data_IF_772289655023
#
_entry.id   IF_772289655023
#
_cell.length_a   1.000
_cell.length_b   1.000
_cell.length_c   1.000
_cell.angle_alpha   90.00
_cell.angle_beta   90.00
_cell.angle_gamma   90.00
#
_symmetry.space_group_name_H-M   'P 1'
#
loop_
_entity.id
_entity.type
_entity.pdbx_description
1 polymer ?
#
# COMPACT_ATOMS: atom_id res chain seq x y z
N UNK A 1 -3.28 13.17 -16.41
CA UNK A 1 -1.91 12.48 -16.21
C UNK A 1 -1.73 11.15 -15.40
N UNK A 2 -1.66 9.95 -15.77
CA UNK A 2 -1.63 9.18 -14.45
C UNK A 2 0.32 9.28 -13.42
N UNK A 3 0.09 9.20 -12.55
CA UNK A 3 1.48 9.23 -11.73
C UNK A 3 1.89 7.87 -11.74
N UNK A 4 2.97 7.67 -11.81
CA UNK A 4 3.55 6.43 -11.43
C UNK A 4 4.37 6.30 -9.71
N UNK A 5 3.93 5.53 -8.91
CA UNK A 5 4.83 4.92 -7.74
C UNK A 5 4.90 3.66 -7.69
N UNK A 6 6.07 3.74 -6.52
CA UNK A 6 6.84 2.76 -6.34
C UNK A 6 6.59 2.17 -4.29
N UNK A 7 6.55 1.26 -4.13
CA UNK A 7 6.10 1.14 -2.79
C UNK A 7 7.97 0.61 -1.72
N UNK A 8 7.90 1.27 -0.60
CA UNK A 8 8.33 1.14 0.85
C UNK A 8 9.73 0.97 0.89
N UNK A 9 10.40 1.51 -0.35
CA UNK A 9 12.36 0.68 -0.53
C UNK A 9 12.46 1.85 -1.99
N UNK A 10 13.54 2.70 -1.38
CA UNK A 10 14.51 3.36 -2.22
C UNK A 10 15.71 2.05 -2.69
N UNK A 11 15.86 1.20 -3.54
CA UNK A 11 16.79 0.38 -3.75
C UNK A 11 18.55 1.11 -3.71
N UNK A 12 18.52 2.03 -4.41
CA UNK A 12 19.89 2.21 -4.74
C UNK A 12 20.43 3.28 -2.82
N UNK A 13 19.34 3.91 -2.40
CA UNK A 13 19.59 3.85 -1.00
C UNK A 13 19.55 2.92 -0.23
N UNK A 14 19.20 1.79 -0.27
CA UNK A 14 18.90 0.91 0.50
C UNK A 14 20.48 -0.30 0.85
N UNK A 15 20.84 -0.33 -0.83
CA UNK A 15 21.87 -0.75 -0.74
C UNK A 15 23.06 -0.04 -0.86
N UNK A 16 23.31 1.00 0.25
CA UNK A 16 24.23 1.77 0.56
C UNK A 16 24.60 0.71 2.24
N UNK A 17 26.09 1.03 2.80
CA UNK A 17 26.45 0.42 3.80
C UNK A 17 25.45 1.10 4.53
N UNK A 18 25.43 0.18 6.14
CA UNK A 18 24.46 0.87 7.05
C UNK A 18 24.34 2.06 7.67
N UNK A 19 25.82 2.59 7.72
CA UNK A 19 26.13 4.03 8.14
C UNK A 19 25.29 4.85 7.80
N UNK A 20 25.08 4.84 6.52
CA UNK A 20 25.04 5.70 4.79
C UNK A 20 23.48 5.45 4.85
N UNK A 21 22.85 4.29 5.11
CA UNK A 21 21.70 3.73 4.24
C UNK A 21 20.59 4.66 4.55
N UNK A 22 19.86 5.53 3.18
CA UNK A 22 18.68 6.12 3.75
C UNK A 22 17.35 4.83 3.20
N UNK A 23 16.77 4.99 4.28
CA UNK A 23 15.57 3.97 4.35
C UNK A 23 14.07 3.88 5.35
N UNK A 24 12.83 3.50 5.23
CA UNK A 24 11.96 3.68 6.25
C UNK A 24 11.56 2.30 6.93
N UNK A 25 12.24 1.44 6.97
CA UNK A 25 12.28 0.34 7.60
C UNK A 25 12.97 -0.36 8.22
N UNK A 26 13.77 0.70 9.21
CA UNK A 26 14.40 0.71 10.33
C UNK A 26 13.46 -0.14 11.33
N UNK A 27 13.60 -1.24 11.96
CA UNK A 27 12.93 -2.02 13.10
C UNK A 27 13.99 -2.79 13.60
N UNK A 28 13.28 -3.88 14.91
CA UNK A 28 14.40 -4.31 16.00
C UNK A 28 13.33 -5.77 16.24
N UNK A 29 14.20 -6.62 16.16
CA UNK A 29 13.42 -7.91 16.60
C UNK A 29 12.34 -7.95 18.04
N UNK A 30 11.79 -9.31 18.62
CA UNK A 30 11.25 -9.22 19.58
C UNK A 30 12.14 -9.36 20.90
N UNK A 31 13.12 -9.93 20.88
CA UNK A 31 14.25 -9.87 22.30
C UNK A 31 14.98 -8.51 21.87
N UNK A 32 15.10 -7.65 20.86
CA UNK A 32 15.77 -6.38 21.40
C UNK A 32 14.51 -5.27 21.82
N UNK A 33 13.28 -5.51 21.35
CA UNK A 33 12.16 -4.72 22.36
C UNK A 33 11.90 -4.68 23.33
N UNK A 34 11.94 -6.51 23.68
CA UNK A 34 11.74 -6.63 25.57
C UNK A 34 12.88 -5.88 26.16
N UNK A 35 14.37 -5.48 25.62
CA UNK A 35 15.06 -4.89 26.15
C UNK A 35 15.61 -3.60 26.44
N UNK A 36 15.15 -2.86 25.25
CA UNK A 36 15.51 -1.72 24.69
C UNK A 36 13.84 -0.60 24.48
N UNK A 37 13.00 -1.49 24.55
CA UNK A 37 11.90 -0.88 24.71
C UNK A 37 11.23 0.07 23.55
N UNK A 38 10.76 0.97 23.94
CA UNK A 38 9.64 2.43 23.30
C UNK A 38 10.92 2.92 22.91
N UNK A 39 12.00 3.12 23.98
CA UNK A 39 12.78 4.37 23.94
C UNK A 39 13.53 4.14 22.30
N UNK A 40 14.36 3.11 22.37
CA UNK A 40 15.06 2.67 20.85
C UNK A 40 13.77 2.34 19.41
N UNK A 41 12.77 1.98 20.13
CA UNK A 41 11.73 2.36 18.86
C UNK A 41 11.59 3.47 18.54
N UNK A 42 11.71 4.67 19.61
CA UNK A 42 11.34 6.03 19.06
C UNK A 42 12.49 6.55 18.30
N UNK A 43 13.86 5.81 18.42
CA UNK A 43 15.43 6.87 18.28
C UNK A 43 14.89 6.25 16.74
N UNK A 44 14.24 4.88 16.10
CA UNK A 44 14.21 3.92 14.86
C UNK A 44 13.41 4.57 14.26
N UNK A 45 12.02 5.51 14.59
CA UNK A 45 11.06 5.90 14.13
C UNK A 45 11.34 7.38 13.54
N UNK A 46 12.17 8.33 14.71
CA UNK A 46 12.65 9.54 14.07
C UNK A 46 13.08 9.19 12.88
N UNK A 47 14.46 8.38 12.90
CA UNK A 47 15.56 7.86 11.59
C UNK A 47 14.23 7.99 10.41
N UNK A 48 13.30 6.86 10.32
CA UNK A 48 12.52 6.46 9.45
C UNK A 48 11.93 8.14 8.39
N UNK A 49 11.20 8.61 10.12
CA UNK A 49 10.51 9.69 9.08
C UNK A 49 11.71 10.65 8.58
N UNK A 50 12.39 11.45 9.35
CA UNK A 50 13.39 11.94 8.41
C UNK A 50 14.07 11.44 7.04
N UNK A 51 14.39 10.15 6.89
CA UNK A 51 14.64 9.38 5.85
C UNK A 51 13.37 9.20 4.52
N UNK A 52 12.67 9.70 5.07
CA UNK A 52 11.02 9.47 4.67
C UNK A 52 11.04 11.29 3.75
N UNK A 53 11.46 12.21 4.28
CA UNK A 53 11.61 13.35 3.91
C UNK A 53 12.83 13.59 2.78
N UNK A 54 14.08 12.59 2.85
CA UNK A 54 15.00 12.60 1.71
C UNK A 54 14.40 11.46 0.64
N UNK A 55 13.82 10.41 0.63
CA UNK A 55 12.97 10.08 -0.43
C UNK A 55 12.41 10.33 -1.28
N UNK A 56 10.78 11.55 -0.60
CA UNK A 56 10.26 12.32 -0.81
C UNK A 56 10.75 13.52 -1.74
N UNK A 57 11.93 13.79 -1.38
CA UNK A 57 12.95 15.12 -2.27
C UNK A 57 13.46 14.16 -3.12
N UNK A 58 14.20 12.84 -3.74
CA UNK A 58 14.45 12.22 -4.84
C UNK A 58 13.36 11.53 -5.30
N UNK A 59 12.14 11.49 -4.52
CA UNK A 59 11.30 11.20 -5.89
C UNK A 59 10.80 12.71 -6.25
N UNK A 60 10.60 13.45 -5.82
CA UNK A 60 10.55 14.69 -6.75
C UNK A 60 11.45 15.42 -7.66
N UNK A 61 13.12 14.92 -7.63
CA UNK A 61 13.85 15.21 -8.43
C UNK A 61 13.99 14.00 -9.75
N UNK A 62 13.12 13.50 -9.33
CA UNK A 62 13.20 11.99 -10.80
C UNK A 62 11.37 12.10 -11.37
N UNK A 63 11.16 13.18 -11.01
CA UNK A 63 9.56 13.15 -11.62
C UNK A 63 8.39 11.98 -10.82
N UNK A 64 8.16 12.00 -9.72
CA UNK A 64 7.53 10.79 -9.37
C UNK A 64 6.96 11.73 -7.86
N UNK A 65 5.58 11.46 -8.04
CA UNK A 65 4.49 12.03 -7.47
C UNK A 65 3.42 10.72 -6.73
N UNK A 66 4.01 9.50 -6.67
CA UNK A 66 3.16 8.20 -6.01
C UNK A 66 4.12 7.87 -4.82
N UNK A 67 3.65 7.72 -3.92
CA UNK A 67 4.69 6.55 -2.63
C UNK A 67 4.02 5.62 -1.80
N UNK A 68 4.23 4.15 -1.84
CA UNK A 68 3.78 3.58 -0.51
C UNK A 68 4.74 3.58 0.40
N UNK A 69 4.42 4.06 1.76
CA UNK A 69 4.91 3.98 2.94
C UNK A 69 4.87 2.50 3.25
N UNK A 70 5.93 2.75 3.84
CA UNK A 70 6.12 1.35 4.70
C UNK A 70 5.26 1.27 5.46
N UNK A 71 5.07 -0.11 6.44
CA UNK A 71 4.23 -0.76 7.44
C UNK A 71 5.45 -0.10 8.88
N UNK A 72 7.17 -0.23 8.29
CA UNK A 72 7.82 -0.55 9.60
C UNK A 72 8.40 0.88 10.11
N UNK A 73 8.00 2.03 9.64
CA UNK A 73 8.34 3.39 9.53
C UNK A 73 8.14 4.02 11.33
N UNK A 74 7.31 2.90 11.82
CA UNK A 74 7.07 3.42 13.41
C UNK A 74 7.11 1.81 14.04
N UNK A 75 8.32 1.21 14.80
CA UNK A 75 8.65 -0.01 15.01
C UNK A 75 7.90 -0.46 16.01
N UNK A 76 7.31 -1.67 16.02
CA UNK A 76 6.44 -2.00 17.23
C UNK A 76 5.29 -1.30 17.65
N UNK A 77 5.27 -0.22 17.06
CA UNK A 77 3.33 0.73 17.38
C UNK A 77 2.43 0.01 17.34
N UNK A 78 2.09 -1.56 16.98
CA UNK A 78 0.93 -2.15 18.21
C UNK A 78 1.53 -2.37 19.19
N UNK A 79 2.31 -2.00 20.03
CA UNK A 79 2.21 -2.56 21.74
C UNK A 79 2.62 -1.49 22.61
N UNK A 80 2.39 0.41 21.85
CA UNK A 80 2.43 1.22 22.75
C UNK A 80 0.99 2.21 21.71
N UNK A 81 1.33 3.67 22.72
CA UNK A 81 0.26 4.59 22.09
C UNK A 81 1.62 5.01 21.58
N UNK A 82 1.69 6.11 20.16
CA UNK A 82 2.19 6.78 19.48
C UNK A 82 2.70 7.80 20.54
N UNK A 83 2.12 8.73 21.34
CA UNK A 83 2.14 9.77 21.95
C UNK A 83 2.95 9.80 23.23
N UNK A 84 3.02 8.56 23.69
CA UNK A 84 4.38 8.18 24.63
C UNK A 84 5.47 7.79 24.30
N UNK A 85 5.95 8.02 23.25
CA UNK A 85 7.16 7.67 22.23
C UNK A 85 8.35 9.37 23.09
N UNK A 86 9.21 8.46 23.36
CA UNK A 86 10.49 9.51 23.87
C UNK A 86 10.75 9.99 22.81
N UNK A 87 10.65 11.91 23.04
CA UNK A 87 11.19 12.63 22.32
C UNK A 87 9.77 12.67 20.75
N UNK A 88 8.71 12.37 21.19
CA UNK A 88 7.53 12.80 20.31
C UNK A 88 7.73 13.80 19.58
N UNK A 89 7.77 15.33 20.45
CA UNK A 89 7.75 16.50 19.68
C UNK A 89 9.09 16.81 18.28
N UNK A 90 9.99 15.29 18.66
CA UNK A 90 10.93 15.57 17.58
C UNK A 90 10.49 14.59 16.28
N UNK A 91 9.80 13.75 16.20
CA UNK A 91 8.86 12.40 15.51
C UNK A 91 7.77 13.39 14.88
N UNK A 92 7.22 13.92 15.88
CA UNK A 92 5.78 14.50 14.63
C UNK A 92 6.38 15.79 14.28
N UNK A 93 7.48 16.54 14.42
CA UNK A 93 7.79 17.52 13.76
C UNK A 93 8.97 16.96 12.29
N UNK A 94 9.46 16.06 12.72
CA UNK A 94 9.68 15.15 11.27
C UNK A 94 8.65 14.54 10.36
N UNK A 95 7.59 14.17 11.03
CA UNK A 95 6.48 13.52 10.38
C UNK A 95 6.10 14.60 9.46
N UNK A 96 5.55 15.54 9.94
CA UNK A 96 5.01 16.95 9.76
C UNK A 96 6.08 17.62 8.74
N UNK A 97 7.43 17.28 8.70
CA UNK A 97 8.42 18.08 7.12
C UNK A 97 7.78 17.25 6.03
N UNK A 98 7.64 16.12 5.95
CA UNK A 98 7.40 15.03 5.24
C UNK A 98 6.37 15.25 4.48
N UNK A 99 5.03 15.10 5.12
CA UNK A 99 3.95 15.66 4.82
C UNK A 99 3.59 16.75 4.15
N UNK A 100 3.99 17.99 4.64
CA UNK A 100 4.03 19.36 4.29
C UNK A 100 4.99 19.24 3.20
N UNK A 101 6.08 18.69 2.98
CA UNK A 101 6.57 18.61 1.36
C UNK A 101 5.92 17.69 0.40
N UNK A 102 5.41 16.81 0.76
CA UNK A 102 4.53 15.74 0.29
C UNK A 102 3.48 16.96 -0.33
N UNK A 103 2.73 17.40 0.62
CA UNK A 103 1.29 18.22 -0.16
C UNK A 103 1.86 19.40 -1.21
N UNK A 104 3.20 20.48 -0.70
CA UNK A 104 3.42 21.48 -1.45
C UNK A 104 3.29 20.79 -2.81
N UNK A 105 4.06 19.81 -3.04
CA UNK A 105 4.58 19.37 -4.07
C UNK A 105 3.92 18.23 -4.79
N UNK A 106 2.36 18.19 -4.41
CA UNK A 106 0.86 17.58 -5.00
C UNK A 106 1.80 15.75 -5.08
N UNK A 107 2.29 15.46 -4.12
CA UNK A 107 2.31 14.28 -3.73
C UNK A 107 1.67 13.37 -3.23
N UNK A 108 0.93 12.40 -3.68
CA UNK A 108 -0.01 11.10 -3.24
C UNK A 108 1.22 9.82 -2.47
N UNK A 109 0.57 9.74 -0.81
CA UNK A 109 0.90 8.92 -0.21
C UNK A 109 0.27 7.92 0.36
N UNK A 110 0.34 6.71 -0.43
CA UNK A 110 -0.86 5.53 0.67
C UNK A 110 -0.11 4.79 2.10
N UNK A 111 -0.85 3.73 1.93
CA UNK A 111 0.07 2.50 2.81
C UNK A 111 -0.81 1.00 2.59
N UNK A 112 -0.18 -0.29 2.41
CA UNK A 112 -0.69 -1.50 2.26
C UNK A 112 0.06 -2.29 3.55
N UNK A 113 -1.39 -1.94 4.85
CA UNK A 113 -0.71 -2.53 5.48
C UNK A 113 -0.80 -4.25 5.64
N UNK A 114 0.03 -5.03 6.58
CA UNK A 114 0.33 -6.58 5.57
C UNK A 114 -0.94 -7.14 6.23
N UNK A 115 -0.58 -8.76 5.48
CA UNK A 115 -1.39 -9.65 5.04
C UNK A 115 -1.97 -10.57 6.28
N UNK A 116 -1.92 -9.83 7.69
CA UNK A 116 -2.61 -10.12 8.97
C UNK A 116 -3.86 -9.31 9.35
N UNK A 117 -3.91 -8.03 8.52
CA UNK A 117 -5.06 -7.19 8.62
C UNK A 117 -6.24 -8.05 8.10
N UNK A 118 -7.43 -8.81 8.70
CA UNK A 118 -8.12 -9.99 8.14
C UNK A 118 -9.29 -9.56 8.65
N UNK A 119 -10.08 -8.11 8.61
CA UNK A 119 -11.39 -7.98 8.91
C UNK A 119 -12.59 -8.44 8.34
N UNK A 120 -12.01 -9.56 7.52
CA UNK A 120 -13.26 -11.10 7.00
C UNK A 120 -13.19 -11.95 8.51
N UNK A 121 -12.27 -11.97 9.74
CA UNK A 121 -12.41 -13.09 10.21
C UNK A 121 -13.78 -13.15 10.98
N UNK A 122 -14.15 -14.14 11.44
CA UNK A 122 -15.47 -14.18 12.32
C UNK A 122 -14.65 -14.24 13.96
N UNK A 123 -13.47 -14.27 14.40
CA UNK A 123 -12.49 -14.65 15.69
C UNK A 123 -12.39 -12.95 16.43
N UNK A 124 -13.23 -12.78 17.29
CA UNK A 124 -13.03 -11.16 18.10
C UNK A 124 -11.60 -10.71 17.94
N UNK A 125 -10.52 -11.70 19.07
CA UNK A 125 -8.96 -11.48 18.98
C UNK A 125 -8.80 -10.78 17.54
N UNK A 126 -8.74 -11.47 16.11
CA UNK A 126 -8.00 -11.35 15.04
C UNK A 126 -8.58 -10.05 14.54
N UNK A 127 -10.15 -9.84 14.85
CA UNK A 127 -10.55 -8.13 15.12
C UNK A 127 -9.60 -7.13 15.51
N UNK A 128 -9.88 -7.51 16.71
CA UNK A 128 -8.67 -6.72 17.79
C UNK A 128 -7.26 -6.21 17.18
N UNK A 129 -6.57 -7.40 16.85
CA UNK A 129 -5.01 -7.19 16.64
C UNK A 129 -5.40 -6.15 14.72
N UNK A 130 -6.42 -6.74 14.01
CA UNK A 130 -6.48 -6.37 12.91
C UNK A 130 -6.52 -3.98 13.35
N UNK A 131 -7.61 -4.02 14.05
CA UNK A 131 -8.23 -2.66 14.30
C UNK A 131 -6.69 -2.02 14.88
N UNK A 132 -6.05 -2.50 15.94
CA UNK A 132 -4.94 -2.08 16.32
C UNK A 132 -3.91 -1.68 15.41
N UNK A 133 -3.37 -2.71 14.33
CA UNK A 133 -2.28 -2.64 13.21
C UNK A 133 -2.88 -1.01 12.51
N UNK A 134 -4.22 -1.48 11.98
CA UNK A 134 -4.77 -0.40 10.83
C UNK A 134 -4.51 0.99 11.95
N UNK A 135 -5.17 1.03 12.97
CA UNK A 135 -5.09 2.13 13.77
C UNK A 135 -3.59 2.96 13.76
N UNK A 136 -3.01 2.43 13.99
CA UNK A 136 -1.65 2.46 13.84
C UNK A 136 -1.33 3.56 12.30
N UNK A 137 -1.66 2.71 11.63
CA UNK A 137 -1.42 3.08 9.96
C UNK A 137 -2.24 4.77 10.20
N UNK A 138 -3.46 4.74 10.73
CA UNK A 138 -4.44 5.85 10.72
C UNK A 138 -3.68 6.65 11.51
N UNK A 139 -2.94 6.40 12.85
CA UNK A 139 -2.66 7.81 13.67
C UNK A 139 -1.31 8.20 12.82
N UNK A 140 -0.29 7.25 12.29
CA UNK A 140 0.69 7.74 11.55
C UNK A 140 0.26 8.54 10.12
N UNK A 141 -0.40 8.41 9.38
CA UNK A 141 -1.40 9.43 8.46
C UNK A 141 -1.70 10.42 9.31
N UNK A 142 -2.05 10.76 10.16
CA UNK A 142 -2.59 11.40 10.90
C UNK A 142 -1.15 12.50 11.66
N UNK A 143 -0.37 12.16 11.50
CA UNK A 143 0.83 12.75 12.43
C UNK A 143 1.84 13.20 10.97
N UNK A 144 1.60 12.84 9.84
CA UNK A 144 2.62 13.22 8.66
C UNK A 144 1.31 14.37 8.13
N UNK A 145 -0.08 14.44 8.31
CA UNK A 145 -1.06 15.55 8.56
C UNK A 145 -1.40 15.05 7.09
N UNK A 146 -1.85 14.00 6.28
CA UNK A 146 -2.63 13.29 5.04
C UNK A 146 -3.89 13.09 5.30
N UNK A 147 -4.48 13.33 4.33
CA UNK A 147 -5.86 14.01 4.17
C UNK A 147 -6.61 12.35 4.82
N UNK A 148 -7.91 12.29 5.30
CA UNK A 148 -8.66 11.37 5.42
C UNK A 148 -10.00 11.37 4.49
N UNK A 149 -9.37 11.27 3.41
CA UNK A 149 -10.07 10.55 2.59
C UNK A 149 -9.32 9.37 1.51
N UNK A 150 -9.91 8.54 1.27
CA UNK A 150 -9.30 7.21 -0.41
C UNK A 150 -8.11 8.01 -1.31
N UNK A 151 -7.87 9.50 -1.19
CA UNK A 151 -6.27 9.93 -1.93
C UNK A 151 -5.32 9.43 -0.73
N UNK A 152 -5.62 9.07 0.31
CA UNK A 152 -4.78 8.91 1.34
C UNK A 152 -4.74 7.28 1.80
N UNK A 153 -5.30 6.33 0.94
CA UNK A 153 -5.44 4.84 1.38
C UNK A 153 -4.72 4.20 2.22
N UNK A 154 -5.34 3.27 2.95
CA UNK A 154 -5.19 2.05 3.62
C UNK A 154 -5.41 1.16 2.94
N UNK A 155 -4.34 0.36 1.95
CA UNK A 155 -5.20 -0.57 1.03
C UNK A 155 -5.19 -2.11 1.90
N UNK A 156 -5.76 -3.10 2.12
CA UNK A 156 -6.05 -4.20 2.41
C UNK A 156 -6.96 -5.00 0.95
N UNK A 157 -6.56 -6.05 1.00
CA UNK A 157 -7.27 -7.27 0.74
C UNK A 157 -8.27 -7.69 1.70
N UNK A 158 -9.49 -8.40 0.76
CA UNK A 158 -10.65 -8.87 2.20
C UNK A 158 -9.77 -9.86 2.68
N UNK A 159 -9.04 -10.90 2.06
CA UNK A 159 -8.03 -11.97 2.52
C UNK A 159 -8.65 -13.56 2.55
N UNK A 160 -9.01 -14.11 3.77
CA UNK A 160 -9.71 -15.46 3.26
C UNK A 160 -10.95 -15.51 3.39
N UNK A 161 -11.67 -16.48 2.47
CA UNK A 161 -12.68 -16.89 2.45
C UNK A 161 -14.08 -17.70 3.39
N UNK A 162 -12.76 -18.65 4.43
CA UNK A 162 -13.06 -19.03 5.46
C UNK A 162 -14.27 -20.14 5.10
N UNK A 163 -14.05 -21.02 3.76
CA UNK A 163 -15.17 -21.87 3.37
C UNK A 163 -16.45 -21.43 3.08
N UNK A 164 -16.78 -19.94 3.10
CA UNK A 164 -18.11 -19.09 2.66
C UNK A 164 -18.15 -17.62 2.23
N UNK A 165 -17.69 -17.35 0.96
CA UNK A 165 -17.52 -16.39 0.55
C UNK A 165 -18.22 -14.89 1.23
N UNK A 166 -19.62 -15.07 0.93
CA UNK A 166 -20.85 -14.78 1.29
C UNK A 166 -20.95 -14.17 3.05
N UNK A 167 -20.39 -15.14 3.73
CA UNK A 167 -20.03 -14.96 5.20
C UNK A 167 -19.05 -13.87 5.37
N UNK A 168 -17.90 -14.18 4.97
CA UNK A 168 -16.61 -13.58 4.91
C UNK A 168 -16.60 -12.12 4.69
N UNK A 169 -17.34 -11.89 3.24
CA UNK A 169 -17.53 -10.91 2.62
C UNK A 169 -18.59 -9.43 3.53
N UNK A 170 -20.07 -10.16 4.26
CA UNK A 170 -20.69 -9.66 5.21
C UNK A 170 -19.27 -9.21 6.29
N UNK A 171 -19.00 -10.40 7.42
CA UNK A 171 -18.15 -10.11 8.17
C UNK A 171 -17.05 -9.21 8.07
N UNK A 172 -16.68 -9.25 6.73
CA UNK A 172 -15.26 -7.67 6.26
C UNK A 172 -16.45 -6.27 6.61
N UNK A 173 -17.79 -6.58 6.04
CA UNK A 173 -18.30 -5.12 6.47
C UNK A 173 -18.57 -4.72 7.70
N UNK A 174 -19.32 -5.78 8.49
CA UNK A 174 -19.38 -5.63 9.82
C UNK A 174 -17.99 -4.92 10.35
N UNK A 175 -16.94 -5.83 10.81
CA UNK A 175 -16.29 -5.05 11.51
C UNK A 175 -15.32 -4.30 10.27
N UNK A 176 -15.42 -3.22 9.44
CA UNK A 176 -15.04 -2.55 8.87
C UNK A 176 -15.94 -1.73 9.38
N UNK A 177 -17.21 -1.17 9.69
CA UNK A 177 -18.33 -0.03 10.18
C UNK A 177 -17.75 0.06 11.96
N UNK A 178 -16.89 -0.89 12.47
CA UNK A 178 -16.48 -1.15 13.55
C UNK A 178 -15.01 -0.29 13.95
N UNK A 179 -14.30 -0.04 13.14
CA UNK A 179 -13.15 0.74 12.82
C UNK A 179 -13.05 2.10 13.14
N UNK A 180 -12.18 2.49 13.83
CA UNK A 180 -12.30 4.65 13.86
C UNK A 180 -12.10 5.12 12.55
N UNK A 181 -12.63 6.43 12.76
CA UNK A 181 -12.74 7.05 11.69
C UNK A 181 -11.47 7.28 10.55
N UNK A 182 -10.03 7.48 11.39
CA UNK A 182 -8.79 7.77 10.94
C UNK A 182 -8.43 6.64 9.82
N UNK A 183 -9.38 5.26 9.85
CA UNK A 183 -9.00 4.14 9.52
C UNK A 183 -9.90 4.34 8.41
N UNK A 184 -11.21 3.99 8.59
CA UNK A 184 -12.48 4.13 7.94
C UNK A 184 -12.73 5.12 6.81
N UNK A 185 -12.22 6.00 7.14
CA UNK A 185 -12.36 7.30 6.02
C UNK A 185 -10.98 6.54 4.99
N UNK A 186 -10.34 6.35 5.10
CA UNK A 186 -8.99 5.99 4.15
C UNK A 186 -9.15 4.78 3.72
N UNK A 187 -10.28 3.75 3.96
CA UNK A 187 -9.47 1.59 3.54
C UNK A 187 -9.89 1.69 2.26
N UNK A 188 -9.35 1.11 1.39
CA UNK A 188 -9.46 0.68 0.33
C UNK A 188 -9.58 -1.11 0.58
N UNK A 189 -10.20 -1.57 -0.93
CA UNK A 189 -9.90 -2.78 -0.69
C UNK A 189 -9.36 -3.65 -2.52
N UNK A 190 -8.82 -4.75 -2.68
CA UNK A 190 -7.95 -5.08 -3.37
C UNK A 190 -8.23 -6.27 -4.13
N UNK A 191 -8.79 -6.41 -5.27
CA UNK A 191 -8.74 -8.29 -5.89
C UNK A 191 -7.74 -8.53 -5.72
N UNK A 192 -7.99 -10.49 -5.47
CA UNK A 192 -6.91 -11.01 -4.76
C UNK A 192 -6.70 -11.87 -5.91
N UNK A 193 -5.37 -12.74 -5.54
CA UNK A 193 -4.84 -13.67 -7.20
C UNK A 193 -5.26 -14.76 -6.92
N UNK A 194 -5.94 -15.17 -6.46
CA UNK A 194 -6.46 -17.01 -6.17
C UNK A 194 -8.15 -16.88 -6.58
N UNK A 195 -8.50 -17.70 -7.28
CA UNK A 195 -9.63 -18.20 -7.73
C UNK A 195 -10.62 -18.72 -6.27
N UNK A 196 -9.95 -19.62 -5.38
CA UNK A 196 -10.53 -19.13 -3.92
C UNK A 196 -10.78 -17.84 -2.89
N UNK A 197 -10.50 -17.09 -3.46
CA UNK A 197 -10.46 -15.56 -2.58
C UNK A 197 -11.32 -14.42 -3.79
N UNK A 198 -10.87 -12.65 -3.84
CA UNK A 198 -12.13 -11.93 -4.33
C UNK A 198 -11.74 -11.37 -5.71
N UNK A 199 -12.15 -11.66 -6.44
CA UNK A 199 -12.45 -10.68 -7.96
C UNK A 199 -13.16 -9.54 -7.59
N UNK A 200 -12.93 -9.01 -8.64
CA UNK A 200 -13.36 -7.29 -8.60
C UNK A 200 -14.77 -7.49 -8.77
N UNK A 201 -15.67 -8.09 -9.23
CA UNK A 201 -17.04 -7.83 -9.51
C UNK A 201 -17.46 -8.71 -7.92
N UNK A 202 -16.90 -9.20 -7.20
CA UNK A 202 -17.27 -9.93 -5.64
C UNK A 202 -17.00 -8.98 -4.72
N UNK A 203 -15.71 -8.15 -4.87
CA UNK A 203 -15.58 -6.81 -4.04
C UNK A 203 -16.68 -5.71 -4.33
N UNK A 204 -17.22 -6.01 -5.83
CA UNK A 204 -18.32 -4.26 -5.74
C UNK A 204 -19.34 -5.11 -5.50
N UNK A 205 -19.99 -6.24 -5.57
CA UNK A 205 -21.37 -6.87 -5.12
C UNK A 205 -20.95 -7.05 -3.99
N UNK A 206 -20.12 -7.33 -2.98
CA UNK A 206 -20.01 -7.58 -1.57
C UNK A 206 -19.72 -6.79 -0.66
N UNK A 207 -18.79 -6.12 -1.22
CA UNK A 207 -18.08 -5.02 -0.34
C UNK A 207 -18.68 -3.47 -0.33
N UNK A 208 -18.57 -3.21 -1.53
CA UNK A 208 -18.83 -1.98 -2.52
C UNK A 208 -20.23 -1.34 -2.00
N UNK A 209 -21.07 -2.27 -2.71
CA UNK A 209 -22.57 -1.91 -2.13
C UNK A 209 -23.11 -1.66 -0.71
N UNK A 210 -22.34 -2.37 0.07
CA UNK A 210 -22.98 -2.77 1.37
C UNK A 210 -21.99 -1.52 2.27
N UNK A 211 -20.41 -0.48 2.20
CA UNK A 211 -19.80 -0.07 2.57
C UNK A 211 -19.32 1.20 2.35
N UNK A 212 -19.29 1.21 0.75
CA UNK A 212 -18.62 2.06 -0.40
C UNK A 212 -17.23 2.38 -0.26
N UNK A 213 -16.83 1.67 0.15
CA UNK A 213 -15.07 1.40 0.02
C UNK A 213 -14.81 1.73 -1.33
N UNK A 214 -13.59 2.47 -1.74
CA UNK A 214 -12.90 1.91 -2.86
C UNK A 214 -12.39 0.73 -4.03
N UNK A 215 -12.53 0.51 -4.75
CA UNK A 215 -11.52 -0.89 -5.32
C UNK A 215 -10.35 -0.42 -5.73
N UNK A 216 -9.32 -0.70 -5.09
CA UNK A 216 -8.22 -0.97 -6.01
C UNK A 216 -8.17 -1.62 -7.10
N UNK A 217 -7.61 -1.69 -8.52
CA UNK A 217 -7.90 -2.95 -9.12
C UNK A 217 -6.50 -3.22 -9.26
N UNK A 218 -5.92 -4.63 -8.99
CA UNK A 218 -5.06 -4.73 -9.76
C UNK A 218 -4.96 -5.71 -10.93
N UNK A 219 -3.90 -5.33 -12.07
CA UNK A 219 -3.91 -6.00 -13.20
C UNK A 219 -3.30 -7.52 -13.25
N UNK A 220 -2.46 -7.36 -12.24
CA UNK A 220 -1.86 -9.15 -12.13
C UNK A 220 -2.35 -10.03 -11.11
N UNK A 221 -3.13 -9.17 -10.47
CA UNK A 221 -4.15 -10.27 -9.71
C UNK A 221 -5.16 -10.66 -10.29
N UNK A 222 -6.00 -9.53 -11.25
CA UNK A 222 -6.85 -9.96 -12.34
C UNK A 222 -6.43 -11.46 -13.28
N UNK A 223 -5.33 -10.93 -13.73
CA UNK A 223 -5.17 -11.79 -14.69
C UNK A 223 -4.86 -13.21 -14.46
N UNK A 224 -5.05 -13.42 -13.08
CA UNK A 224 -4.81 -14.47 -12.05
C UNK A 224 -6.42 -15.18 -11.81
N UNK A 225 -7.17 -14.35 -11.63
CA UNK A 225 -8.53 -14.14 -11.07
C UNK A 225 -9.32 -13.53 -11.58
N UNK A 226 -9.61 -13.76 -12.82
CA UNK A 226 -10.39 -12.35 -13.63
C UNK A 226 -11.77 -12.37 -12.89
N UNK A 227 -12.45 -13.69 -13.16
CA UNK A 227 -13.65 -13.22 -12.04
C UNK A 227 -15.41 -13.68 -13.42
N UNK A 228 -14.69 -13.65 -14.28
CA UNK A 228 -15.49 -13.88 -15.49
C UNK A 228 -15.79 -12.64 -16.02
N UNK A 229 -15.05 -11.40 -15.69
CA UNK A 229 -14.64 -9.76 -16.44
C UNK A 229 -13.55 -10.14 -17.48
N UNK A 230 -13.71 -8.90 -18.73
CA UNK A 230 -12.56 -8.98 -19.21
C UNK A 230 -11.61 -7.68 -18.59
N UNK A 231 -10.32 -7.76 -18.83
CA UNK A 231 -9.80 -6.59 -18.00
C UNK A 231 -10.27 -5.49 -17.80
N UNK A 232 -10.72 -4.65 -19.05
CA UNK A 232 -11.41 -3.35 -19.07
C UNK A 232 -12.49 -3.13 -18.31
N UNK A 233 -13.34 -4.61 -18.33
CA UNK A 233 -14.59 -4.34 -17.62
C UNK A 233 -14.41 -4.29 -16.11
N UNK A 234 -13.37 -4.99 -15.33
CA UNK A 234 -13.10 -5.17 -14.05
C UNK A 234 -12.35 -3.61 -13.92
N UNK A 235 -11.30 -3.01 -15.03
CA UNK A 235 -11.26 -1.76 -14.30
C UNK A 235 -12.02 -1.06 -14.00
N UNK A 236 -12.73 -0.78 -15.33
CA UNK A 236 -14.05 0.28 -15.18
C UNK A 236 -15.20 0.20 -14.26
N UNK A 237 -14.99 -0.98 -14.11
CA UNK A 237 -15.92 -1.37 -12.35
C UNK A 237 -15.24 -0.41 -11.45
N UNK A 238 -13.97 -1.22 -10.82
CA UNK A 238 -13.40 -0.67 -9.89
C UNK A 238 -12.97 0.52 -9.77
N UNK A 239 -12.88 1.76 -10.95
CA UNK A 239 -12.86 2.95 -11.48
C UNK A 239 -13.86 3.31 -10.57
N UNK A 240 -15.20 2.98 -10.90
CA UNK A 240 -16.50 3.95 -10.33
C UNK A 240 -16.49 3.64 -9.45
N UNK A 241 -16.32 3.17 -8.23
CA UNK A 241 -16.24 2.92 -6.84
C UNK A 241 -15.02 4.04 -6.46
N UNK A 242 -14.45 5.07 -7.04
CA UNK A 242 -13.91 6.40 -6.65
C UNK A 242 -14.25 8.15 -6.37
N UNK A 243 -15.73 7.83 -6.82
CA UNK A 243 -15.95 8.64 -6.59
C UNK A 243 -15.15 10.21 -7.56
N UNK A 244 -15.18 11.48 -7.37
CA UNK A 244 -14.50 12.66 -7.22
C UNK A 244 -12.43 12.00 -6.99
N UNK A 245 -12.35 10.95 -6.30
CA UNK A 245 -11.05 10.96 -5.77
C UNK A 245 -10.03 10.26 -7.84
N UNK A 246 -8.88 11.03 -7.54
CA UNK A 246 -8.59 9.82 -8.81
C UNK A 246 -8.47 8.23 -7.89
N UNK A 247 -8.85 7.45 -8.67
CA UNK A 247 -8.24 5.96 -8.56
C UNK A 247 -6.96 5.93 -8.52
N UNK A 248 -7.12 4.52 -8.16
CA UNK A 248 -5.49 4.02 -7.91
C UNK A 248 -5.57 2.54 -8.38
N UNK A 249 -4.36 2.20 -9.13
CA UNK A 249 -4.16 1.04 -9.71
C UNK A 249 -3.09 0.22 -9.18
N UNK A 250 -3.08 -0.67 -8.98
CA UNK A 250 -1.26 -1.67 -8.76
C UNK A 250 -1.45 -2.62 -10.07
N UNK A 251 -0.17 -2.22 -10.51
CA UNK A 251 0.52 -3.23 -11.79
C UNK A 251 1.93 -3.81 -11.18
N UNK A 252 2.38 -5.59 -11.65
CA UNK A 252 2.85 -6.41 -11.35
C UNK A 252 2.99 -6.84 -12.88
N UNK A 253 4.44 -7.71 -13.02
CA UNK A 253 4.12 -8.60 -13.37
C UNK A 253 4.60 -10.22 -13.10
N UNK A 254 4.53 -11.23 -14.07
CA UNK A 254 4.91 -12.56 -13.20
C UNK A 254 6.38 -12.57 -13.61
N UNK A 255 7.06 -12.92 -12.36
CA UNK A 255 8.34 -13.63 -11.89
C UNK A 255 8.51 -15.10 -13.18
N UNK A 256 7.79 -15.65 -12.62
CA UNK A 256 8.14 -16.65 -13.40
C UNK A 256 7.97 -16.94 -14.92
N UNK A 257 7.19 -15.75 -15.35
CA UNK A 257 6.94 -15.52 -16.83
C UNK A 257 8.50 -15.08 -17.16
N UNK A 258 9.28 -13.48 -16.47
CA UNK A 258 10.30 -12.92 -16.47
C UNK A 258 11.49 -13.96 -16.41
N UNK A 259 11.36 -15.24 -15.67
CA UNK A 259 12.48 -15.84 -15.41
C UNK A 259 12.27 -17.00 -16.08
N UNK A 260 11.24 -17.24 -17.25
CA UNK A 260 10.81 -18.48 -18.11
C UNK A 260 11.26 -19.72 -16.96
N UNK A 261 10.60 -19.90 -15.65
CA UNK A 261 10.77 -20.86 -14.93
C UNK A 261 9.42 -21.03 -13.90
N UNK A 262 9.16 -22.55 -14.23
CA UNK A 262 7.34 -22.72 -14.03
C UNK A 262 7.30 -23.42 -12.50
N UNK A 263 8.55 -23.47 -11.42
CA UNK A 263 8.65 -23.20 -10.28
C UNK A 263 8.30 -22.26 -9.59
N UNK A 264 8.82 -21.01 -10.31
CA UNK A 264 8.35 -19.65 -9.44
C UNK A 264 6.56 -19.80 -9.70
N UNK A 265 6.43 -19.49 -8.63
CA UNK A 265 4.53 -19.45 -8.26
C UNK A 265 4.05 -18.19 -9.16
N UNK A 266 3.27 -18.04 -10.12
CA UNK A 266 2.66 -17.14 -10.94
C UNK A 266 2.36 -15.79 -10.42
N UNK A 267 2.16 -16.03 -8.68
CA UNK A 267 1.65 -14.97 -8.15
C UNK A 267 3.13 -14.16 -7.70
N UNK A 268 4.28 -14.58 -7.96
CA UNK A 268 5.18 -13.92 -7.38
C UNK A 268 5.59 -12.65 -8.41
N UNK A 269 5.59 -11.56 -7.76
CA UNK A 269 6.22 -10.85 -8.54
C UNK A 269 7.44 -10.24 -9.43
N UNK A 270 7.94 -9.64 -10.46
CA UNK A 270 8.79 -9.81 -11.51
C UNK A 270 9.74 -8.87 -10.62
N UNK A 271 11.13 -8.55 -10.95
CA UNK A 271 12.51 -8.08 -10.51
C UNK A 271 12.00 -6.44 -11.01
N UNK A 272 11.66 -6.61 -12.40
CA UNK A 272 11.09 -5.28 -13.33
C UNK A 272 10.06 -5.70 -13.89
N UNK A 273 9.18 -4.48 -14.55
CA UNK A 273 8.25 -4.50 -15.05
C UNK A 273 8.71 -3.79 -16.85
N UNK A 274 8.01 -4.52 -18.13
CA UNK A 274 8.26 -4.32 -18.81
C UNK A 274 7.58 -3.82 -20.52
N UNK A 275 6.36 -4.27 -20.06
CA UNK A 275 4.93 -4.07 -20.79
C UNK A 275 4.36 -3.27 -20.21
N UNK A 276 3.84 -2.32 -21.20
CA UNK A 276 2.86 -1.51 -20.97
C UNK A 276 1.41 -1.60 -20.68
N UNK A 277 0.63 -1.11 -19.39
CA UNK A 277 -0.68 -1.28 -18.94
C UNK A 277 -1.54 -1.17 -20.34
N UNK A 278 -2.50 -1.59 -20.17
CA UNK A 278 -3.94 -0.32 -20.90
C UNK A 278 -4.52 0.34 -19.94
N UNK A 279 -4.29 1.71 -20.29
CA UNK A 279 -5.17 2.47 -19.33
C UNK A 279 -6.97 2.48 -19.83
N UNK A 280 -7.50 1.88 -21.10
CA UNK A 280 -8.69 2.07 -21.70
C UNK A 280 -9.03 3.22 -21.82
N UNK A 281 -8.13 4.54 -21.62
CA UNK A 281 -8.45 6.12 -21.72
C UNK A 281 -8.75 6.71 -20.87
N UNK A 282 -8.15 5.78 -19.79
CA UNK A 282 -8.83 6.10 -18.43
C UNK A 282 -7.51 6.96 -17.38
N UNK A 283 -7.82 8.07 -16.85
CA UNK A 283 -6.95 8.59 -15.94
C UNK A 283 -7.02 7.88 -14.44
N UNK A 284 -5.86 7.35 -13.96
CA UNK A 284 -5.42 6.91 -12.37
C UNK A 284 -4.48 7.07 -12.15
N UNK A 285 -3.16 6.82 -10.90
CA UNK A 285 -2.50 6.74 -10.47
C UNK A 285 -1.86 5.37 -10.14
N UNK A 286 -0.86 4.64 -10.70
CA UNK A 286 -0.33 3.76 -10.48
C UNK A 286 0.73 3.24 -9.84
N UNK A 287 0.37 2.47 -8.54
CA UNK A 287 1.44 2.04 -8.31
C UNK A 287 2.27 0.67 -8.88
N UNK A 288 3.75 0.68 -8.97
CA UNK A 288 4.35 -0.35 -9.54
C UNK A 288 5.04 -1.32 -8.19
N UNK A 289 4.31 -2.53 -8.45
CA UNK A 289 4.47 -3.75 -7.83
C UNK A 289 5.87 -4.46 -7.93
N UNK A 290 6.76 -4.26 -8.08
CA UNK A 290 8.15 -4.98 -8.68
C UNK A 290 9.22 -5.15 -7.19
N UNK A 291 9.84 -6.43 -7.23
CA UNK A 291 10.77 -6.42 -6.33
C UNK A 291 11.97 -5.24 -6.23
N UNK A 292 12.36 -4.82 -8.01
CA UNK A 292 13.52 -3.71 -7.82
C UNK A 292 13.07 -2.62 -7.78
N UNK A 293 11.73 -2.19 -7.39
CA UNK A 293 11.01 -0.99 -6.89
C UNK A 293 11.30 0.39 -7.60
N UNK A 294 11.97 1.61 -7.30
CA UNK A 294 11.82 2.85 -8.46
C UNK A 294 13.19 2.53 -9.49
N UNK A 295 13.99 1.51 -9.47
CA UNK A 295 14.43 0.65 -10.55
C UNK A 295 13.44 0.19 -12.01
N UNK A 296 12.60 -0.31 -11.56
CA UNK A 296 11.20 -0.65 -11.96
C UNK A 296 10.56 0.13 -12.57
N UNK A 297 10.22 1.35 -11.55
CA UNK A 297 9.30 2.33 -12.20
C UNK A 297 9.95 3.08 -13.48
N UNK A 298 11.32 3.48 -13.44
CA UNK A 298 12.25 4.40 -14.09
C UNK A 298 12.27 3.32 -15.55
N UNK A 299 12.43 1.77 -15.49
CA UNK A 299 12.78 0.89 -16.45
C UNK A 299 11.18 1.25 -17.39
N UNK A 300 10.24 0.93 -16.48
CA UNK A 300 8.63 1.28 -17.24
C UNK A 300 8.34 2.73 -17.98
N UNK A 301 8.80 3.69 -17.52
CA UNK A 301 8.63 4.99 -18.06
C UNK A 301 9.84 5.07 -19.30
N UNK A 302 10.53 4.78 -19.18
CA UNK A 302 11.61 4.36 -20.45
C UNK A 302 10.81 3.94 -21.38
N UNK A 303 10.52 2.67 -21.22
CA UNK A 303 10.09 1.75 -22.51
C UNK A 303 8.62 2.44 -22.91
N UNK A 304 8.00 3.07 -21.89
CA UNK A 304 6.63 3.72 -22.41
C UNK A 304 6.80 4.72 -23.29
N UNK A 305 8.01 5.83 -22.98
CA UNK A 305 8.65 6.85 -24.36
C UNK A 305 8.93 5.97 -25.37
N UNK A 306 9.88 5.23 -25.31
CA UNK A 306 10.31 4.53 -26.67
C UNK A 306 8.96 3.88 -27.62
N UNK A 307 7.79 3.47 -26.71
CA UNK A 307 6.81 3.01 -27.84
C UNK A 307 6.13 4.70 -28.36
N UNK A 308 5.61 5.25 -27.54
CA UNK A 308 5.08 6.90 -28.06
C UNK A 308 5.67 6.99 -28.81
N UNK A 309 7.42 6.80 -28.66
CA UNK A 309 8.45 8.03 -29.96
C UNK A 309 8.34 7.65 -31.26
N UNK A 310 8.06 6.16 -31.76
CA UNK A 310 7.54 5.43 -32.92
C UNK A 310 5.87 5.56 -33.70
#
# INVERSE_FOLDING_TARGET
>A
MNYLGYACINQGFSTLPKSQRITTNRTMIKRTFHDRGIEYAAELALQNLRDLYTILEWNLQHDIYFYRLSSNIIPWASEYDLVDMPNFGAIHAAALKAGNFARKHGMRLTSHPGPFNKLASPKERVYQLTETDLSVHGDLFDLIGLPRTPYAKLNIHVGAAYGDKPFALDNFCRNFERLPDNVRSRLTVENDDKESLYSTLELYEGVYKRIGIPIVFDYHHHMLHPGGQTEQEALELALSTWGDIKPVVHYAESRSLEHNNPKIKPQAHSDLVYKTLDDYGHEFDIMIEAKHKELALLRYRENKKCIAAK
#
